data_IF_333957856729
#
_entry.id   IF_333957856729
#
_cell.length_a   1.000
_cell.length_b   1.000
_cell.length_c   1.000
_cell.angle_alpha   90.00
_cell.angle_beta   90.00
_cell.angle_gamma   90.00
#
_symmetry.space_group_name_H-M   'P 1'
#
loop_
_entity.id
_entity.type
_entity.pdbx_description
1 polymer ?
#
# COMPACT_ATOMS: atom_id res chain seq x y z
N UNK A 1 -15.15 -55.84 10.67
CA UNK A 1 -14.49 -55.04 11.68
C UNK A 1 -14.13 -53.82 10.01
N UNK A 2 -14.14 -54.43 8.87
CA UNK A 2 -13.75 -53.50 7.74
C UNK A 2 -14.71 -52.65 6.98
N UNK A 3 -16.02 -53.01 7.58
CA UNK A 3 -16.95 -51.77 6.96
C UNK A 3 -16.87 -50.63 8.05
N UNK A 4 -16.64 -50.41 9.21
CA UNK A 4 -16.43 -49.33 10.34
C UNK A 4 -15.08 -48.56 9.74
N UNK A 5 -13.95 -49.59 9.71
CA UNK A 5 -12.53 -48.61 8.96
C UNK A 5 -12.97 -47.71 7.78
N UNK A 6 -13.64 -48.17 6.79
CA UNK A 6 -13.92 -47.90 5.75
C UNK A 6 -14.75 -46.57 6.00
N UNK A 7 -15.97 -46.74 6.70
CA UNK A 7 -16.70 -45.69 6.36
C UNK A 7 -15.96 -44.09 7.26
N UNK A 8 -15.37 -44.62 8.65
CA UNK A 8 -14.51 -43.24 8.89
C UNK A 8 -13.57 -42.84 8.28
N UNK A 9 -12.81 -43.38 7.01
CA UNK A 9 -11.49 -42.75 6.39
C UNK A 9 -12.40 -42.05 5.40
N UNK A 10 -13.91 -42.47 4.80
CA UNK A 10 -14.37 -42.04 4.22
C UNK A 10 -14.65 -40.20 4.49
N UNK A 11 -15.24 -40.03 5.73
CA UNK A 11 -15.83 -39.65 6.43
C UNK A 11 -14.57 -38.35 6.47
N UNK A 12 -13.57 -38.65 7.00
CA UNK A 12 -12.48 -37.95 7.22
C UNK A 12 -11.57 -37.63 5.67
N UNK A 13 -11.86 -38.05 4.64
CA UNK A 13 -11.52 -37.90 3.23
C UNK A 13 -12.33 -36.54 3.02
N UNK A 14 -13.66 -36.81 3.47
CA UNK A 14 -14.81 -35.50 3.04
C UNK A 14 -14.93 -34.23 3.48
N UNK A 15 -14.57 -34.61 5.02
CA UNK A 15 -13.90 -33.54 5.91
C UNK A 15 -12.54 -32.78 5.60
N UNK A 16 -11.15 -33.50 5.28
CA UNK A 16 -10.25 -32.62 4.58
C UNK A 16 -10.45 -32.07 2.88
N UNK A 17 -11.63 -32.61 2.34
CA UNK A 17 -11.67 -32.13 1.27
C UNK A 17 -12.78 -30.59 1.20
N UNK A 18 -13.18 -30.64 2.16
CA UNK A 18 -14.36 -29.28 2.75
C UNK A 18 -13.35 -28.41 2.93
N UNK A 19 -12.17 -28.65 3.60
CA UNK A 19 -11.39 -27.84 4.10
C UNK A 19 -10.63 -27.14 3.31
N UNK A 20 -10.51 -27.63 2.37
CA UNK A 20 -9.39 -27.09 1.25
C UNK A 20 -9.68 -25.95 0.41
N UNK A 21 -11.58 -25.59 0.67
CA UNK A 21 -11.78 -24.37 -0.33
C UNK A 21 -11.72 -23.17 0.87
N UNK A 22 -11.04 -22.98 1.97
CA UNK A 22 -11.57 -21.80 2.39
C UNK A 22 -10.19 -20.60 0.97
N UNK A 23 -10.93 -19.48 0.23
CA UNK A 23 -10.54 -18.55 -0.54
C UNK A 23 -9.34 -17.89 0.48
N UNK A 24 -7.89 -18.42 -0.30
CA UNK A 24 -7.10 -16.95 0.55
C UNK A 24 -7.37 -15.39 0.66
N UNK A 25 -7.97 -14.92 1.57
CA UNK A 25 -7.97 -13.75 1.68
C UNK A 25 -6.74 -12.75 1.62
N UNK A 26 -6.52 -12.52 0.06
CA UNK A 26 -5.74 -11.28 0.19
C UNK A 26 -5.58 -10.35 0.70
N UNK A 27 -5.07 -9.73 1.63
CA UNK A 27 -5.48 -8.30 1.82
C UNK A 27 -5.42 -7.45 0.53
N UNK A 28 -6.05 -6.33 0.08
CA UNK A 28 -6.30 -6.08 -0.35
C UNK A 28 -5.80 -4.20 0.02
N UNK A 29 -4.43 -4.17 -0.72
CA UNK A 29 -4.04 -2.70 -0.08
C UNK A 29 -4.32 -2.15 -1.39
N UNK A 30 -5.09 -1.94 -1.83
CA UNK A 30 -5.59 -0.83 -2.55
C UNK A 30 -6.54 0.58 -1.67
N UNK A 31 -6.73 0.34 -0.22
CA UNK A 31 -7.57 1.17 0.07
C UNK A 31 -6.82 2.40 0.70
N UNK A 32 -5.11 2.09 1.29
CA UNK A 32 -4.41 3.17 1.84
C UNK A 32 -3.66 3.90 0.69
N UNK A 33 -2.70 3.43 -0.65
CA UNK A 33 -3.03 4.04 -1.85
C UNK A 33 -4.15 5.23 -2.39
N UNK A 34 -4.96 4.48 -2.70
CA UNK A 34 -6.62 5.57 -3.27
C UNK A 34 -6.37 6.59 -2.11
N UNK A 35 -6.52 6.10 -0.49
CA UNK A 35 -7.02 6.76 0.24
C UNK A 35 -5.25 8.56 0.00
N UNK A 36 -4.45 7.63 -0.32
CA UNK A 36 -3.30 8.79 -0.36
C UNK A 36 -3.63 9.60 -1.74
N UNK A 37 -3.95 8.92 -3.08
CA UNK A 37 -4.11 9.65 -3.95
C UNK A 37 -5.42 10.95 -4.11
N UNK A 38 -6.12 10.02 -3.31
CA UNK A 38 -7.09 11.11 -3.05
C UNK A 38 -7.21 12.79 -2.16
N UNK A 39 -6.29 12.07 -1.53
CA UNK A 39 -5.69 13.86 -0.56
C UNK A 39 -4.71 14.25 -1.49
N UNK A 40 -3.58 13.82 -2.37
CA UNK A 40 -2.86 14.25 -3.31
C UNK A 40 -4.02 15.30 -4.51
N UNK A 41 -5.01 14.76 -4.97
CA UNK A 41 -5.87 15.49 -5.89
C UNK A 41 -6.34 16.52 -5.68
N UNK A 42 -6.87 16.51 -3.47
CA UNK A 42 -7.74 17.63 -3.28
C UNK A 42 -6.28 18.58 -3.14
N UNK A 43 -5.45 18.26 -2.76
CA UNK A 43 -4.82 19.36 -2.63
C UNK A 43 -3.37 19.93 -3.51
N UNK A 44 -2.76 19.37 -4.06
CA UNK A 44 -1.68 19.59 -5.58
C UNK A 44 -1.90 21.03 -5.93
N UNK A 45 -1.02 21.13 -5.84
CA UNK A 45 -1.27 22.32 -6.67
C UNK A 45 -1.47 22.52 -8.61
N UNK A 46 -2.05 23.29 -9.00
CA UNK A 46 -1.85 23.06 -10.55
C UNK A 46 -1.11 23.67 -11.03
N UNK A 47 -1.56 22.90 -12.31
CA UNK A 47 -0.30 23.17 -13.14
C UNK A 47 -0.57 24.17 -13.71
N UNK A 48 1.11 25.25 -13.48
CA UNK A 48 0.88 26.21 -14.09
C UNK A 48 0.90 27.27 -13.00
N UNK A 49 0.34 26.99 -11.93
CA UNK A 49 0.34 27.52 -10.70
C UNK A 49 1.78 27.53 -9.86
N UNK A 50 2.05 28.63 -8.97
CA UNK A 50 2.67 29.19 -8.11
C UNK A 50 3.54 27.91 -7.02
N UNK A 51 4.12 27.41 -7.22
CA UNK A 51 4.27 26.18 -6.37
C UNK A 51 4.94 26.56 -4.78
N UNK A 52 4.30 26.14 -3.68
CA UNK A 52 4.04 26.86 -2.44
C UNK A 52 5.67 26.52 -2.02
N UNK A 53 6.31 27.53 -1.17
CA UNK A 53 8.01 27.62 -0.78
C UNK A 53 7.25 26.46 0.54
N UNK A 54 8.16 24.65 0.47
CA UNK A 54 8.02 24.14 1.76
C UNK A 54 9.26 23.98 1.89
N UNK A 55 9.13 23.84 3.29
CA UNK A 55 10.55 23.74 4.12
C UNK A 55 10.72 22.47 4.55
N UNK A 56 12.27 21.69 4.94
CA UNK A 56 12.22 20.62 4.96
C UNK A 56 13.56 20.13 5.70
N UNK A 57 13.80 19.45 6.54
CA UNK A 57 15.45 18.83 6.63
C UNK A 57 15.88 17.73 6.22
N UNK A 58 17.32 18.19 5.40
CA UNK A 58 17.78 16.78 4.69
C UNK A 58 18.27 15.35 6.29
N UNK A 59 19.60 14.64 5.81
CA UNK A 59 19.38 13.53 7.00
C UNK A 59 20.63 14.35 7.63
N UNK A 60 21.16 15.69 7.74
CA UNK A 60 21.95 16.09 8.57
C UNK A 60 21.32 17.29 9.39
N UNK A 61 19.44 17.41 9.46
CA UNK A 61 19.46 18.33 10.03
C UNK A 61 19.43 19.68 9.53
N UNK A 62 20.30 19.41 8.33
CA UNK A 62 20.31 21.07 7.92
C UNK A 62 18.95 21.43 7.14
N UNK A 63 17.82 22.39 6.91
CA UNK A 63 17.16 22.72 6.66
C UNK A 63 16.98 23.44 5.21
N UNK A 64 16.13 23.08 4.13
CA UNK A 64 16.06 22.62 2.86
C UNK A 64 14.61 24.11 2.56
N UNK A 65 14.73 24.64 1.63
CA UNK A 65 13.56 25.12 1.24
C UNK A 65 13.20 25.23 -0.20
N UNK A 66 12.08 24.84 -0.99
CA UNK A 66 11.71 24.86 -2.48
C UNK A 66 12.29 26.13 -3.17
N UNK A 67 12.15 27.23 -2.50
CA UNK A 67 12.64 28.68 -2.99
C UNK A 67 13.99 28.62 -3.25
N UNK A 68 14.81 28.03 -2.92
CA UNK A 68 16.22 27.64 -2.98
C UNK A 68 16.49 26.86 -4.29
N UNK A 69 15.34 26.12 -5.15
CA UNK A 69 15.70 25.35 -5.92
C UNK A 69 15.03 26.17 -7.29
N UNK A 70 14.83 27.52 -7.37
CA UNK A 70 14.22 27.94 -8.34
C UNK A 70 15.57 28.34 -9.54
N UNK A 71 14.75 28.79 -10.62
CA UNK A 71 15.80 28.63 -11.88
C UNK A 71 16.09 27.55 -12.00
N UNK A 72 15.86 26.22 -11.75
CA UNK A 72 16.25 24.87 -12.36
C UNK A 72 15.22 24.29 -12.16
N UNK A 73 15.27 23.50 -13.41
CA UNK A 73 14.07 22.20 -13.44
C UNK A 73 14.43 21.37 -12.31
N UNK A 74 12.95 20.72 -11.31
CA UNK A 74 13.42 19.96 -9.95
C UNK A 74 12.37 19.57 -10.40
N UNK A 75 12.51 17.84 -9.87
CA UNK A 75 11.59 16.66 -9.58
C UNK A 75 11.29 16.38 -7.88
N UNK A 76 10.39 16.62 -7.51
CA UNK A 76 10.28 16.57 -5.88
C UNK A 76 9.52 15.04 -5.69
N UNK A 77 10.00 14.13 -5.17
CA UNK A 77 9.62 12.54 -5.10
C UNK A 77 9.10 12.69 -3.67
N UNK A 78 7.96 12.17 -3.51
CA UNK A 78 7.52 11.80 -1.87
C UNK A 78 7.00 10.37 -1.72
N UNK A 79 8.36 9.90 -0.59
CA UNK A 79 8.16 8.44 -0.68
C UNK A 79 8.21 8.25 1.31
N UNK A 80 7.96 7.08 1.45
CA UNK A 80 8.29 6.99 3.25
C UNK A 80 9.26 5.75 2.59
N UNK A 81 10.73 6.03 3.31
CA UNK A 81 11.89 4.88 3.26
C UNK A 81 11.16 3.80 5.00
N UNK A 82 10.91 2.99 4.16
CA UNK A 82 10.41 1.60 5.38
C UNK A 82 11.82 1.11 5.57
#
# INVERSE_FOLDING_TARGET
>A
MSRLVMSVALSLLILLLWNHLAPAQQPSSSSGRQAMQQRFDRAAPELGSAFPDLRAYDSSGKEISTSALRGNYTVLVFGCLT
#
